data_IF_122499923254
#
_entry.id   IF_122499923254
#
_cell.length_a   1.000
_cell.length_b   1.000
_cell.length_c   1.000
_cell.angle_alpha   90.00
_cell.angle_beta   90.00
_cell.angle_gamma   90.00
#
_symmetry.space_group_name_H-M   'P 1'
#
loop_
_entity.id
_entity.type
_entity.pdbx_description
1 polymer ?
#
# COMPACT_ATOMS: atom_id res chain seq x y z
N UNK A 1 23.05 -15.36 -20.98
CA UNK A 1 24.07 -14.53 -20.95
C UNK A 1 23.48 -14.20 -21.94
N UNK A 2 23.13 -14.88 -22.74
CA UNK A 2 22.69 -14.11 -24.07
C UNK A 2 21.60 -13.03 -23.92
N UNK A 3 20.11 -13.70 -23.43
CA UNK A 3 19.16 -13.28 -23.41
C UNK A 3 19.11 -11.37 -22.46
N UNK A 4 19.34 -11.65 -21.57
CA UNK A 4 19.67 -10.58 -20.62
C UNK A 4 20.11 -9.27 -21.29
N UNK A 5 21.35 -9.74 -22.38
CA UNK A 5 21.80 -8.76 -23.22
C UNK A 5 21.08 -8.10 -24.09
N UNK A 6 20.37 -8.85 -25.18
CA UNK A 6 19.65 -8.70 -26.04
C UNK A 6 18.41 -7.69 -25.45
N UNK A 7 17.62 -8.21 -24.88
CA UNK A 7 16.61 -7.24 -23.87
C UNK A 7 17.70 -5.75 -23.50
N UNK A 8 18.35 -5.88 -23.03
CA UNK A 8 19.50 -4.60 -22.72
C UNK A 8 19.85 -3.62 -24.30
N UNK A 9 20.08 -4.46 -25.27
CA UNK A 9 20.29 -4.28 -26.72
C UNK A 9 19.03 -3.18 -27.25
N UNK A 10 18.11 -4.35 -27.13
CA UNK A 10 16.88 -3.92 -27.28
C UNK A 10 16.07 -2.48 -27.11
N UNK A 11 16.77 -2.37 -25.90
CA UNK A 11 15.86 -1.13 -24.15
C UNK A 11 17.18 0.23 -25.23
N UNK A 12 18.39 -0.23 -25.26
CA UNK A 12 18.98 0.98 -25.67
C UNK A 12 18.26 1.50 -27.63
N UNK A 13 18.08 0.87 -28.32
CA UNK A 13 17.68 0.79 -29.29
C UNK A 13 16.09 1.74 -29.46
N UNK A 14 15.31 1.12 -28.33
CA UNK A 14 13.73 1.66 -28.38
C UNK A 14 13.90 3.00 -27.56
N UNK A 15 14.91 3.44 -26.60
CA UNK A 15 15.27 4.87 -26.00
C UNK A 15 15.53 5.75 -27.18
N UNK A 16 16.05 5.16 -28.34
CA UNK A 16 17.00 6.15 -29.15
C UNK A 16 15.93 6.39 -30.06
N UNK A 17 14.76 5.68 -30.37
CA UNK A 17 13.32 5.85 -31.44
C UNK A 17 12.11 6.23 -30.58
N UNK A 18 11.79 6.31 -29.61
CA UNK A 18 11.06 6.63 -28.99
C UNK A 18 11.53 8.52 -28.56
N UNK A 19 12.82 8.92 -28.36
CA UNK A 19 13.42 10.45 -28.15
C UNK A 19 13.30 10.80 -29.79
N UNK A 20 13.38 9.96 -30.64
CA UNK A 20 13.39 10.97 -32.19
C UNK A 20 11.92 11.05 -32.61
N UNK A 21 11.34 9.85 -32.04
CA UNK A 21 9.22 10.01 -32.33
C UNK A 21 8.95 11.53 -31.82
N UNK A 22 9.67 11.60 -30.39
CA UNK A 22 8.85 12.86 -29.72
C UNK A 22 9.52 14.06 -30.10
N UNK A 23 10.72 14.34 -30.70
CA UNK A 23 11.08 15.38 -31.46
C UNK A 23 11.67 16.41 -30.59
N UNK A 24 12.24 15.97 -29.31
CA UNK A 24 13.06 16.54 -28.29
C UNK A 24 14.44 15.82 -28.27
N UNK A 25 15.47 17.37 -27.99
CA UNK A 25 16.20 16.85 -28.06
C UNK A 25 17.03 15.71 -26.58
N UNK A 26 18.10 14.32 -26.32
CA UNK A 26 18.64 13.54 -25.82
C UNK A 26 18.75 14.39 -24.93
N UNK A 27 19.51 15.18 -24.04
CA UNK A 27 19.83 16.68 -23.10
C UNK A 27 18.50 16.73 -22.37
N UNK A 28 16.89 16.70 -22.94
CA UNK A 28 15.79 17.73 -22.66
C UNK A 28 15.09 16.28 -22.15
N UNK A 29 15.33 15.35 -22.47
CA UNK A 29 13.90 14.12 -22.20
C UNK A 29 14.81 12.81 -21.57
N UNK A 30 14.18 12.62 -20.71
CA UNK A 30 15.12 10.71 -19.93
C UNK A 30 13.75 10.42 -19.84
N UNK A 31 14.02 9.09 -20.68
CA UNK A 31 12.65 7.99 -20.59
C UNK A 31 13.38 6.52 -19.70
N UNK A 32 12.25 6.24 -18.68
CA UNK A 32 12.72 5.00 -18.05
C UNK A 32 11.60 4.38 -17.94
N UNK A 33 11.92 2.96 -17.79
CA UNK A 33 10.90 1.82 -17.99
C UNK A 33 9.95 1.76 -16.66
N UNK A 34 8.69 1.83 -16.38
CA UNK A 34 7.58 1.53 -15.56
C UNK A 34 6.40 0.93 -15.49
N UNK A 35 6.94 0.42 -14.44
CA UNK A 35 5.28 -1.23 -14.04
C UNK A 35 4.72 -0.70 -13.38
N UNK A 36 3.26 -0.55 -13.66
CA UNK A 36 2.60 -1.28 -14.67
C UNK A 36 2.40 -1.19 -15.82
N UNK A 37 2.86 0.05 -16.43
CA UNK A 37 3.18 0.66 -18.21
C UNK A 37 4.39 0.09 -18.66
N UNK A 38 4.57 0.91 -19.77
CA UNK A 38 6.09 0.62 -20.68
C UNK A 38 7.22 1.37 -20.10
N UNK A 39 6.82 2.55 -20.19
CA UNK A 39 7.67 3.83 -19.71
C UNK A 39 7.42 5.11 -19.19
N UNK A 40 8.28 5.70 -18.19
CA UNK A 40 7.78 6.99 -17.71
C UNK A 40 8.83 7.94 -18.10
N UNK A 41 8.25 9.35 -18.91
CA UNK A 41 9.44 10.22 -19.59
C UNK A 41 9.05 11.33 -18.59
N UNK A 42 10.59 11.65 -17.99
CA UNK A 42 10.76 13.22 -17.44
C UNK A 42 11.27 13.80 -18.67
N UNK A 43 10.51 15.33 -18.52
CA UNK A 43 10.63 16.08 -19.18
C UNK A 43 11.36 17.56 -18.61
N UNK A 44 12.18 17.87 -19.30
CA UNK A 44 13.38 19.13 -18.04
C UNK A 44 12.14 20.60 -18.34
N UNK A 45 11.60 20.61 -18.96
CA UNK A 45 10.38 21.77 -19.55
C UNK A 45 9.15 21.60 -19.28
N UNK A 46 8.23 22.23 -18.86
CA UNK A 46 6.63 21.66 -18.62
C UNK A 46 6.11 22.17 -20.15
N UNK A 47 6.77 22.96 -21.30
CA UNK A 47 6.01 23.18 -22.40
C UNK A 47 6.10 21.67 -23.24
N UNK A 48 6.94 21.19 -23.38
CA UNK A 48 7.48 20.20 -24.10
C UNK A 48 6.56 19.08 -23.27
N UNK A 49 6.85 18.85 -22.29
CA UNK A 49 5.49 17.37 -21.39
C UNK A 49 4.37 18.05 -22.02
N UNK A 50 3.89 19.58 -21.85
CA UNK A 50 2.20 19.69 -22.42
C UNK A 50 2.23 19.00 -24.09
N UNK A 51 3.37 19.74 -24.41
CA UNK A 51 3.36 19.35 -25.89
C UNK A 51 2.94 17.55 -26.68
N UNK A 52 3.86 16.90 -25.93
CA UNK A 52 3.96 15.41 -25.89
C UNK A 52 2.52 14.97 -25.65
N UNK A 53 2.12 15.21 -24.24
CA UNK A 53 0.48 14.84 -23.89
C UNK A 53 -0.78 15.37 -24.99
N UNK A 54 -0.86 16.51 -25.30
CA UNK A 54 -1.54 17.15 -26.31
C UNK A 54 -1.44 16.13 -27.61
N UNK A 55 0.00 15.52 -28.05
CA UNK A 55 -0.15 14.82 -29.02
C UNK A 55 -0.64 13.32 -28.77
N UNK A 56 -0.91 13.04 -27.64
CA UNK A 56 -1.19 11.98 -27.59
C UNK A 56 -0.78 10.59 -27.47
N UNK A 57 -0.04 10.32 -28.37
CA UNK A 57 0.60 9.05 -29.25
C UNK A 57 1.58 9.37 -29.94
N UNK A 58 2.58 8.19 -30.29
CA UNK A 58 3.92 8.58 -31.35
C UNK A 58 3.92 6.92 -31.62
N UNK A 59 4.12 6.87 -32.86
CA UNK A 59 4.45 5.92 -33.57
C UNK A 59 5.55 5.40 -33.44
N UNK A 60 6.36 4.18 -33.18
CA UNK A 60 7.78 3.92 -33.26
C UNK A 60 7.63 1.84 -33.85
N UNK A 61 8.16 2.09 -34.57
CA UNK A 61 8.57 0.99 -35.68
C UNK A 61 7.07 0.44 -35.89
N UNK A 62 6.24 1.36 -36.08
CA UNK A 62 4.32 0.44 -36.04
C UNK A 62 3.91 0.42 -35.34
N UNK A 63 4.49 0.64 -34.17
CA UNK A 63 3.95 0.52 -32.57
C UNK A 63 3.47 1.56 -32.12
N UNK A 64 1.82 1.21 -31.99
CA UNK A 64 1.82 2.87 -31.16
C UNK A 64 1.35 3.04 -29.75
N UNK A 65 2.52 4.00 -29.38
CA UNK A 65 2.60 4.65 -27.94
C UNK A 65 1.76 5.37 -27.10
N UNK A 66 0.58 5.14 -26.46
CA UNK A 66 -0.10 6.02 -26.15
C UNK A 66 0.72 7.47 -25.28
N UNK A 67 0.43 8.70 -25.15
CA UNK A 67 1.66 9.42 -24.15
C UNK A 67 -0.11 9.85 -23.17
N UNK A 68 0.00 9.95 -22.23
CA UNK A 68 -0.85 10.60 -21.24
C UNK A 68 -0.01 11.22 -20.08
N UNK A 69 -0.30 12.64 -19.26
CA UNK A 69 -0.54 12.88 -18.35
C UNK A 69 -0.06 11.59 -16.66
N UNK A 70 1.29 11.38 -16.61
CA UNK A 70 0.96 10.30 -15.31
C UNK A 70 0.29 11.11 -14.06
N UNK A 71 -0.20 10.31 -13.15
CA UNK A 71 -1.08 10.31 -12.11
C UNK A 71 -0.42 9.45 -11.33
N UNK A 72 -0.06 9.56 -10.06
CA UNK A 72 -0.34 8.51 -9.01
C UNK A 72 -1.41 7.87 -8.86
N UNK A 73 -2.48 8.27 -9.38
CA UNK A 73 -3.84 7.59 -9.36
C UNK A 73 -4.03 6.72 -10.31
N UNK A 74 -3.68 6.91 -11.65
CA UNK A 74 -3.84 6.56 -12.85
C UNK A 74 -3.84 4.85 -12.56
N UNK A 75 -3.93 4.12 -11.62
CA UNK A 75 -3.78 2.60 -11.14
C UNK A 75 -4.81 2.59 -9.88
N UNK A 76 -5.25 3.86 -9.62
CA UNK A 76 -5.48 3.72 -8.12
C UNK A 76 -7.12 3.54 -8.44
N UNK A 77 -7.63 3.09 -7.68
CA UNK A 77 -8.91 2.37 -7.84
C UNK A 77 -9.70 3.70 -6.05
N UNK A 78 -10.15 4.84 -6.29
CA UNK A 78 -10.58 5.27 -5.08
C UNK A 78 -12.13 4.65 -5.36
N UNK A 79 -12.37 3.76 -3.89
CA UNK A 79 -13.87 2.75 -3.32
C UNK A 79 -13.72 3.96 -2.66
N UNK A 80 -15.15 4.49 -2.95
CA UNK A 80 -16.10 5.39 -1.24
C UNK A 80 -16.46 4.40 -0.62
N UNK A 81 -15.67 4.53 0.61
CA UNK A 81 -16.13 3.76 1.64
C UNK A 81 -17.48 4.06 2.52
N UNK A 82 -18.58 4.05 2.03
CA UNK A 82 -19.90 4.10 1.90
C UNK A 82 -20.95 3.76 3.35
N UNK A 83 -19.78 2.75 3.99
CA UNK A 83 -20.37 1.74 5.00
C UNK A 83 -20.30 1.99 6.16
N UNK A 84 -20.83 2.11 7.52
CA UNK A 84 -19.84 2.48 8.63
C UNK A 84 -21.01 1.54 9.55
N UNK A 85 -20.02 0.54 9.71
CA UNK A 85 -20.35 -0.91 9.94
C UNK A 85 -20.15 -0.72 11.81
N UNK A 86 -21.10 -1.28 12.64
CA UNK A 86 -20.63 -1.91 13.94
C UNK A 86 -20.19 -3.32 13.86
N UNK A 87 -19.27 -3.79 14.85
CA UNK A 87 -18.47 -5.12 14.60
C UNK A 87 -18.36 -5.24 16.13
N UNK A 88 -18.70 -6.70 16.63
CA UNK A 88 -18.36 -7.53 17.69
C UNK A 88 -17.60 -8.17 17.24
N UNK A 89 -15.98 -7.92 18.43
CA UNK A 89 -14.86 -8.75 18.07
C UNK A 89 -14.74 -9.33 19.53
N UNK A 90 -14.59 -10.92 19.04
CA UNK A 90 -14.87 -11.63 20.43
C UNK A 90 -13.17 -12.58 20.08
N UNK A 91 -12.58 -13.03 21.62
CA UNK A 91 -11.61 -13.40 21.68
C UNK A 91 -9.93 -12.22 21.42
N UNK A 92 -10.74 -10.99 21.29
CA UNK A 92 -9.46 -10.15 21.03
C UNK A 92 -8.72 -9.61 22.82
N UNK A 93 -7.57 -10.03 23.00
CA UNK A 93 -7.17 -9.63 24.17
C UNK A 93 -7.68 -8.46 24.82
N UNK A 94 -7.80 -8.21 26.10
CA UNK A 94 -8.16 -7.00 27.01
C UNK A 94 -7.23 -5.69 26.40
N UNK A 95 -5.74 -6.18 26.94
CA UNK A 95 -4.66 -5.27 26.41
C UNK A 95 -4.34 -4.72 25.22
N UNK A 96 -4.80 -5.34 24.16
CA UNK A 96 -5.05 -4.73 22.87
C UNK A 96 -6.44 -4.41 22.21
N UNK A 97 -7.19 -3.74 22.92
CA UNK A 97 -8.31 -2.80 23.01
C UNK A 97 -8.18 -1.31 22.52
N UNK A 98 -7.49 -1.67 21.10
CA UNK A 98 -6.86 -0.04 21.03
C UNK A 98 -6.76 -0.02 19.64
N UNK A 99 -6.55 1.32 18.69
CA UNK A 99 -6.84 1.15 17.53
C UNK A 99 -5.52 0.39 16.47
N UNK A 100 -3.99 0.58 17.09
CA UNK A 100 -3.11 -0.19 16.59
C UNK A 100 -3.51 -1.20 16.73
N UNK A 101 -4.23 -2.20 17.12
CA UNK A 101 -4.76 -3.83 17.26
C UNK A 101 -5.93 -3.99 16.66
N UNK A 102 -6.77 -3.23 15.78
CA UNK A 102 -7.26 -3.06 15.59
C UNK A 102 -7.37 -2.58 13.81
N UNK A 103 -6.55 -2.10 13.68
CA UNK A 103 -5.60 -1.34 12.53
C UNK A 103 -5.33 -3.10 11.57
N UNK A 104 -4.33 -4.03 12.55
CA UNK A 104 -3.63 -5.00 12.71
C UNK A 104 -4.63 -6.37 12.29
N UNK A 105 -5.71 -6.51 13.15
CA UNK A 105 -6.83 -7.02 12.73
C UNK A 105 -7.38 -7.21 11.57
N UNK A 106 -7.92 -5.78 11.12
CA UNK A 106 -9.05 -5.51 9.98
C UNK A 106 -8.60 -4.12 9.03
N UNK A 107 -7.35 -3.62 9.22
CA UNK A 107 -6.90 -2.68 8.80
C UNK A 107 -6.96 -2.27 6.99
N UNK A 108 -6.66 -3.84 6.18
CA UNK A 108 -6.89 -4.70 5.15
C UNK A 108 -8.75 -4.12 4.23
N UNK A 109 -9.37 -4.05 5.22
CA UNK A 109 -10.38 -4.29 4.55
C UNK A 109 -11.90 -3.03 5.31
N UNK A 110 -11.31 -2.50 6.03
CA UNK A 110 -12.12 -1.58 7.40
C UNK A 110 -11.15 -0.39 7.58
N UNK A 111 -11.49 0.72 8.30
CA UNK A 111 -10.67 2.42 8.64
C UNK A 111 -11.64 2.36 9.89
N UNK A 112 -10.67 2.22 11.02
CA UNK A 112 -11.65 2.83 12.17
C UNK A 112 -11.80 3.70 12.41
N UNK A 113 -13.01 3.82 13.03
CA UNK A 113 -13.45 5.19 12.95
C UNK A 113 -13.62 5.35 14.77
N UNK A 114 -14.09 4.80 16.03
CA UNK A 114 -14.50 4.58 16.85
C UNK A 114 -14.75 3.77 18.07
N UNK A 115 -13.99 3.40 19.21
CA UNK A 115 -14.94 2.01 19.87
C UNK A 115 -15.80 2.88 20.66
N UNK A 116 -16.77 2.09 21.33
CA UNK A 116 -18.04 2.00 21.68
C UNK A 116 -17.95 2.40 23.38
N UNK A 117 -18.27 3.40 23.66
CA UNK A 117 -17.47 4.01 25.33
C UNK A 117 -18.33 3.45 26.14
N UNK A 118 -19.84 2.51 25.99
CA UNK A 118 -20.10 1.14 26.80
C UNK A 118 -19.36 0.15 27.34
N UNK A 119 -18.09 -0.14 26.59
CA UNK A 119 -17.07 -0.95 26.75
C UNK A 119 -16.52 -0.78 28.04
N UNK A 120 -16.57 1.01 28.21
CA UNK A 120 -15.42 1.34 29.09
C UNK A 120 -16.15 1.03 30.79
N UNK A 121 -17.18 0.21 31.10
CA UNK A 121 -17.67 -0.14 32.54
C UNK A 121 -17.48 -2.12 32.25
N UNK A 122 -16.53 -2.15 31.30
CA UNK A 122 -15.98 -3.83 31.49
C UNK A 122 -17.44 -4.84 32.05
N UNK A 123 -18.17 -4.88 31.90
CA UNK A 123 -19.04 -5.78 32.43
C UNK A 123 -19.31 -7.53 31.96
N UNK A 124 -18.88 -7.26 30.36
CA UNK A 124 -18.28 -8.21 29.52
C UNK A 124 -17.23 -8.11 28.74
N UNK A 125 -15.79 -8.80 29.32
CA UNK A 125 -14.48 -8.59 29.18
C UNK A 125 -14.36 -9.48 27.73
N UNK A 126 -15.51 -10.43 27.04
CA UNK A 126 -15.63 -11.28 25.71
C UNK A 126 -15.87 -10.91 24.68
N UNK A 127 -16.42 -9.44 24.32
CA UNK A 127 -16.71 -9.01 22.96
C UNK A 127 -16.25 -7.91 23.49
N UNK A 128 -15.51 -7.31 22.21
CA UNK A 128 -14.85 -5.87 21.83
C UNK A 128 -16.00 -5.16 20.91
N UNK A 129 -16.25 -4.04 20.82
CA UNK A 129 -17.27 -3.39 19.82
C UNK A 129 -16.87 -2.29 19.76
N UNK A 130 -16.61 -2.03 18.47
CA UNK A 130 -16.32 -0.66 17.24
C UNK A 130 -16.92 -0.38 16.48
N UNK A 131 -17.03 1.43 15.87
CA UNK A 131 -17.60 1.36 14.49
C UNK A 131 -16.02 1.56 13.85
N UNK A 132 -16.42 1.18 12.57
CA UNK A 132 -15.75 0.87 11.34
C UNK A 132 -16.42 1.28 9.96
N UNK A 133 -15.51 1.43 8.88
CA UNK A 133 -16.00 2.11 7.93
C UNK A 133 -15.79 0.49 6.83
N UNK A 134 -16.41 0.55 5.61
CA UNK A 134 -16.34 -0.38 4.14
C UNK A 134 -16.36 0.17 3.31
N UNK A 135 -15.70 -0.42 2.30
CA UNK A 135 -16.37 0.17 1.03
C UNK A 135 -16.95 -0.94 0.69
N UNK A 136 -17.01 -2.47 0.61
CA UNK A 136 -17.44 -3.69 0.85
C UNK A 136 -17.77 -4.45 2.32
N UNK A 137 -19.42 -4.83 2.37
CA UNK A 137 -19.19 -5.50 3.65
C UNK A 137 -18.68 -7.49 2.92
N UNK A 138 -18.89 -7.56 1.83
CA UNK A 138 -18.64 -9.02 1.66
C UNK A 138 -17.12 -9.24 1.79
N UNK A 139 -16.20 -8.37 2.00
CA UNK A 139 -14.94 -8.79 2.44
C UNK A 139 -14.85 -9.09 3.88
N UNK A 140 -15.67 -9.20 4.75
CA UNK A 140 -15.65 -9.22 6.01
C UNK A 140 -15.68 -10.58 6.50
N UNK A 141 -14.68 -10.92 7.23
CA UNK A 141 -14.47 -12.38 7.02
C UNK A 141 -15.06 -12.60 8.39
N UNK A 142 -15.82 -13.82 8.80
CA UNK A 142 -16.33 -14.44 9.99
C UNK A 142 -15.18 -14.44 11.44
N UNK A 143 -14.16 -14.89 11.08
CA UNK A 143 -12.98 -15.42 11.50
C UNK A 143 -12.06 -14.88 10.76
N UNK A 144 -11.09 -14.38 11.97
CA UNK A 144 -9.25 -13.66 11.61
C UNK A 144 -8.51 -14.44 12.32
N UNK A 145 -7.42 -14.62 12.24
CA UNK A 145 -6.10 -15.69 12.87
C UNK A 145 -5.36 -14.27 13.21
N UNK A 146 -4.80 -13.60 14.27
CA UNK A 146 -4.13 -12.33 14.43
C UNK A 146 -3.20 -13.20 15.78
N UNK A 147 -2.02 -12.24 15.49
CA UNK A 147 -1.27 -12.69 16.42
C UNK A 147 -0.66 -11.00 17.37
N UNK A 148 -0.89 -11.20 18.57
CA UNK A 148 -0.57 -10.12 19.58
C UNK A 148 0.62 -10.18 20.35
N UNK A 149 1.03 -9.13 20.24
CA UNK A 149 2.72 -8.64 21.08
C UNK A 149 2.11 -7.86 22.26
N UNK A 150 3.65 -8.50 23.25
CA UNK A 150 3.47 -7.43 24.83
C UNK A 150 4.14 -6.10 24.17
N UNK A 151 3.60 -4.98 24.80
CA UNK A 151 4.35 -3.88 24.78
C UNK A 151 5.70 -4.18 24.48
N UNK A 152 6.65 -3.59 23.33
CA UNK A 152 8.65 -3.70 23.78
C UNK A 152 8.61 -5.09 22.86
N UNK A 153 7.99 -5.53 22.26
CA UNK A 153 8.54 -7.37 21.73
C UNK A 153 9.34 -7.07 20.24
N UNK A 154 10.44 -7.68 20.30
CA UNK A 154 11.36 -7.30 19.16
C UNK A 154 11.64 -6.04 19.53
N UNK A 155 12.17 -5.23 20.08
CA UNK A 155 13.06 -4.03 20.97
C UNK A 155 13.92 -4.53 21.77
N UNK A 156 14.98 -4.00 21.91
CA UNK A 156 16.22 -3.95 22.20
C UNK A 156 15.53 -3.47 24.29
N UNK A 157 16.19 -4.29 25.56
CA UNK A 157 15.22 -3.53 26.15
C UNK A 157 16.42 -3.24 27.43
N UNK A 158 17.68 -2.83 27.05
CA UNK A 158 18.72 -3.20 27.94
C UNK A 158 19.13 -2.05 28.99
N UNK A 159 17.77 -0.95 28.87
CA UNK A 159 17.45 0.31 29.64
C UNK A 159 18.72 1.13 29.13
N UNK A 160 19.42 1.55 28.46
CA UNK A 160 20.60 1.95 27.91
C UNK A 160 19.78 2.85 26.55
N UNK A 161 19.92 4.25 26.60
CA UNK A 161 19.43 4.99 25.53
C UNK A 161 20.32 5.76 24.96
N UNK A 162 21.01 5.60 23.73
CA UNK A 162 20.12 5.02 22.78
C UNK A 162 20.93 3.27 23.13
N UNK A 163 19.84 2.33 22.69
CA UNK A 163 20.64 1.05 22.44
C UNK A 163 22.38 0.84 21.92
N UNK A 164 22.98 0.11 21.95
CA UNK A 164 23.87 -0.18 21.64
C UNK A 164 23.96 -1.03 20.28
N UNK A 165 24.95 -0.16 19.63
CA UNK A 165 24.42 -0.93 17.99
C UNK A 165 24.64 -2.28 17.31
N UNK A 166 25.09 -3.44 18.04
CA UNK A 166 25.17 -4.87 17.88
C UNK A 166 24.31 -5.51 18.91
N UNK A 167 23.49 -4.45 19.66
CA UNK A 167 22.51 -5.26 20.26
C UNK A 167 21.43 -5.63 19.57
N UNK A 168 20.99 -7.08 19.46
CA UNK A 168 19.94 -7.77 18.75
C UNK A 168 19.01 -8.49 20.29
N UNK A 169 17.78 -7.82 19.30
CA UNK A 169 16.70 -8.21 21.04
C UNK A 169 16.10 -9.83 20.69
N UNK A 170 15.71 -10.31 21.67
CA UNK A 170 15.81 -11.86 21.32
C UNK A 170 13.95 -12.26 20.80
N UNK A 171 14.30 -12.98 20.19
CA UNK A 171 12.69 -13.35 19.03
C UNK A 171 12.08 -13.17 20.05
N UNK A 172 10.82 -12.54 19.37
CA UNK A 172 8.92 -11.99 20.23
C UNK A 172 8.42 -13.59 20.49
N UNK A 173 8.00 -13.30 21.07
CA UNK A 173 6.62 -14.57 21.77
C UNK A 173 5.89 -13.85 21.11
N UNK A 174 4.65 -14.27 20.32
CA UNK A 174 3.35 -13.60 20.08
C UNK A 174 2.19 -14.60 20.36
N UNK A 175 1.04 -13.95 20.52
CA UNK A 175 0.14 -14.90 21.15
C UNK A 175 -1.09 -14.55 19.88
N UNK A 176 -1.04 -16.03 19.47
CA UNK A 176 -2.16 -16.65 18.50
C UNK A 176 -3.56 -16.86 18.79
N UNK A 177 -4.41 -16.24 18.49
CA UNK A 177 -5.75 -16.05 18.34
C UNK A 177 -6.65 -16.30 17.31
N UNK A 178 -7.43 -16.64 17.21
CA UNK A 178 -9.19 -16.42 16.53
C UNK A 178 -9.95 -15.74 17.28
N UNK A 179 -10.24 -14.48 16.19
CA UNK A 179 -11.25 -13.80 16.68
C UNK A 179 -11.87 -13.74 15.70
N UNK A 180 -13.13 -13.71 16.37
CA UNK A 180 -14.51 -13.85 15.69
C UNK A 180 -15.08 -12.11 15.48
N UNK A 181 -15.82 -12.45 14.13
CA UNK A 181 -15.65 -11.65 13.98
C UNK A 181 -17.37 -11.14 13.51
N UNK A 182 -18.44 -10.34 13.76
CA UNK A 182 -19.62 -10.48 13.98
C UNK A 182 -20.14 -8.64 13.36
N UNK A 183 -20.87 -8.67 12.67
CA UNK A 183 -21.62 -7.56 12.06
C UNK A 183 -23.47 -7.11 12.71
N UNK A 184 -23.64 -6.20 13.24
CA UNK A 184 -24.89 -6.26 13.91
C UNK A 184 -25.68 -5.64 12.60
#
# INVERSE_FOLDING_TARGET
MSEFMEHELERLSYHGVLISAVGIPLTQLRVTHHHPKDFFAYFNFTKQRTAAVRRGYIVVDGVRYTIAMWSADMHVHHPTWGYRVRLYLEGVLQYAWNKDALDQILGDICLFDRIEEEMVQCQNTAIFVCWMWMWNLDLLPQMKLSTFFPLGAGRVTSGVTPPMPDEIAPPPEGRMVNVLIHLD
#
